data_IF_801745709684
#
_entry.id   IF_801745709684
#
_cell.length_a   1.000
_cell.length_b   1.000
_cell.length_c   1.000
_cell.angle_alpha   90.00
_cell.angle_beta   90.00
_cell.angle_gamma   90.00
#
_symmetry.space_group_name_H-M   'P 1'
#
loop_
_entity.id
_entity.type
_entity.pdbx_description
1 polymer ?
#
# COMPACT_ATOMS: atom_id res chain seq x y z
N UNK A 1 5.60 5.03 -17.43
CA UNK A 1 3.98 4.14 -17.24
C UNK A 1 3.45 4.99 -16.16
N UNK A 2 2.46 5.61 -16.09
CA UNK A 2 2.09 6.71 -14.74
C UNK A 2 0.93 5.78 -14.36
N UNK A 3 0.66 5.44 -13.11
CA UNK A 3 -0.33 4.85 -12.18
C UNK A 3 -1.64 5.95 -11.79
N UNK A 4 -2.67 5.82 -12.80
CA UNK A 4 -3.92 6.72 -12.29
C UNK A 4 -4.19 6.99 -10.82
N UNK A 5 -4.03 7.82 -10.15
CA UNK A 5 -4.38 8.34 -8.89
C UNK A 5 -5.74 8.15 -8.26
N UNK A 6 -5.64 7.45 -7.53
CA UNK A 6 -7.16 6.99 -7.02
C UNK A 6 -8.13 8.41 -6.13
N UNK A 7 -7.02 9.07 -6.13
CA UNK A 7 -8.13 10.97 -5.44
C UNK A 7 -7.33 11.56 -6.00
N UNK A 8 -7.99 12.84 -6.92
CA UNK A 8 -7.42 14.37 -6.91
C UNK A 8 -7.61 14.73 -5.40
N UNK A 9 -6.61 16.00 -5.08
CA UNK A 9 -6.70 16.77 -3.90
C UNK A 9 -7.68 17.52 -4.25
N UNK A 10 -8.74 17.50 -3.18
CA UNK A 10 -10.06 18.38 -2.76
C UNK A 10 -11.32 17.49 -3.49
N UNK A 11 -10.89 16.15 -4.19
CA UNK A 11 -12.11 15.42 -4.60
C UNK A 11 -13.25 14.93 -3.65
N UNK A 12 -14.13 15.18 -3.29
CA UNK A 12 -15.33 14.58 -3.17
C UNK A 12 -15.48 12.93 -2.93
N UNK A 13 -15.58 12.37 -1.98
CA UNK A 13 -15.56 10.99 -1.27
C UNK A 13 -16.30 9.99 -2.22
N UNK A 14 -17.42 10.74 -3.10
CA UNK A 14 -18.32 10.15 -3.81
C UNK A 14 -17.72 10.01 -5.29
N UNK A 15 -17.81 11.51 -5.53
CA UNK A 15 -16.79 10.70 -6.77
C UNK A 15 -15.21 10.00 -7.09
N UNK A 16 -14.72 10.35 -5.79
CA UNK A 16 -13.51 9.74 -5.15
C UNK A 16 -14.01 7.60 -5.33
N UNK A 17 -15.27 7.49 -5.32
CA UNK A 17 -15.34 6.10 -5.39
C UNK A 17 -15.14 5.14 -6.62
N UNK A 18 -15.91 6.41 -7.90
CA UNK A 18 -16.02 5.99 -9.43
C UNK A 18 -14.21 6.00 -10.33
N UNK A 19 -13.13 6.39 -9.37
CA UNK A 19 -12.28 6.78 -9.43
C UNK A 19 -11.25 5.89 -9.07
N UNK A 20 -11.32 5.34 -7.64
CA UNK A 20 -10.36 4.31 -7.41
C UNK A 20 -11.20 2.92 -8.17
N UNK A 21 -12.17 2.65 -8.41
CA UNK A 21 -12.27 1.34 -9.61
C UNK A 21 -11.87 1.62 -10.67
N UNK A 22 -11.59 2.76 -11.92
CA UNK A 22 -11.25 2.66 -12.97
C UNK A 22 -9.57 2.52 -12.13
N UNK A 23 -9.09 2.94 -11.21
CA UNK A 23 -7.58 2.55 -10.51
C UNK A 23 -7.69 1.29 -10.51
N UNK A 24 -8.25 1.01 -9.54
CA UNK A 24 -8.25 -0.81 -9.62
C UNK A 24 -7.87 -1.44 -10.85
N UNK A 25 -9.02 -1.62 -12.11
CA UNK A 25 -8.30 -2.32 -13.63
C UNK A 25 -7.73 -1.49 -13.82
N UNK A 26 -7.20 -0.73 -14.34
CA UNK A 26 -5.78 -0.59 -14.52
C UNK A 26 -4.90 -0.80 -13.78
N UNK A 27 -4.87 -0.76 -12.61
CA UNK A 27 -3.92 -1.53 -11.91
C UNK A 27 -3.65 -3.35 -11.77
N UNK A 28 -4.83 -3.84 -11.85
CA UNK A 28 -5.03 -5.31 -12.04
C UNK A 28 -4.37 -5.31 -13.35
N UNK A 29 -4.70 -4.71 -14.42
CA UNK A 29 -4.22 -4.91 -16.37
C UNK A 29 -2.08 -4.64 -16.00
N UNK A 30 -2.35 -3.28 -14.86
CA UNK A 30 -0.76 -3.57 -15.49
C UNK A 30 0.35 -4.46 -14.25
N UNK A 31 -0.55 -5.31 -12.81
CA UNK A 31 -0.02 -6.36 -12.24
C UNK A 31 0.21 -7.24 -13.23
N UNK A 32 -0.80 -7.92 -14.53
CA UNK A 32 -0.73 -9.11 -15.06
C UNK A 32 0.12 -9.00 -16.09
N UNK A 33 0.13 -7.54 -16.50
CA UNK A 33 1.35 -7.21 -17.96
C UNK A 33 2.44 -7.75 -17.36
N UNK A 34 2.95 -6.55 -16.21
CA UNK A 34 4.20 -6.33 -15.81
C UNK A 34 4.51 -7.65 -14.59
N UNK A 35 4.02 -8.17 -14.29
CA UNK A 35 4.02 -9.52 -13.28
C UNK A 35 5.23 -8.85 -12.73
N UNK A 36 5.28 -7.96 -11.49
CA UNK A 36 6.33 -7.67 -10.86
C UNK A 36 6.38 -8.30 -9.54
N UNK A 37 7.88 -8.69 -9.24
CA UNK A 37 8.20 -9.82 -8.23
C UNK A 37 7.84 -8.68 -6.85
N UNK A 38 8.11 -7.96 -7.02
CA UNK A 38 8.06 -6.79 -5.63
C UNK A 38 7.21 -5.48 -6.16
N UNK A 39 6.24 -5.58 -5.01
CA UNK A 39 6.02 -4.00 -4.86
C UNK A 39 5.80 -3.47 -3.56
N UNK A 40 6.75 -1.96 -3.96
CA UNK A 40 7.46 -1.15 -3.20
C UNK A 40 6.14 0.04 -3.09
N UNK A 41 5.89 -0.23 -1.96
CA UNK A 41 4.42 1.40 -1.67
C UNK A 41 4.87 1.71 -0.54
N UNK A 42 4.52 2.89 -0.34
CA UNK A 42 4.52 4.44 0.59
C UNK A 42 2.96 4.88 0.89
N UNK A 43 2.79 5.37 1.33
CA UNK A 43 1.60 6.45 1.73
C UNK A 43 -0.01 6.70 1.26
N UNK A 44 0.23 6.82 0.03
CA UNK A 44 -1.33 7.59 -0.88
C UNK A 44 -1.82 6.33 -1.09
N UNK A 45 -2.84 6.27 -0.99
CA UNK A 45 -4.57 5.73 -0.68
C UNK A 45 -4.20 4.99 -2.56
N UNK A 46 -3.83 5.57 -3.16
CA UNK A 46 -3.36 4.94 -4.46
C UNK A 46 -2.85 3.38 -4.83
N UNK A 47 -1.95 3.50 -3.14
CA UNK A 47 -1.51 1.63 -3.26
C UNK A 47 -2.06 0.91 -2.67
N UNK A 48 -3.19 1.38 -2.06
CA UNK A 48 -4.62 0.45 -1.37
C UNK A 48 -4.81 -0.77 -2.74
N UNK A 49 -4.80 -0.08 -3.61
CA UNK A 49 -5.98 -0.33 -4.51
C UNK A 49 -4.88 -2.17 -5.44
N UNK A 50 -3.24 -1.44 -5.18
CA UNK A 50 -2.49 -2.95 -5.14
C UNK A 50 -2.67 -3.55 -4.64
N UNK A 51 -1.89 -3.36 -3.05
CA UNK A 51 -2.09 -4.41 -2.58
C UNK A 51 -3.24 -4.89 -2.02
N UNK A 52 -4.59 -4.59 -2.24
CA UNK A 52 -6.40 -5.74 -2.57
C UNK A 52 -5.44 -6.77 -3.66
N UNK A 53 -5.64 -6.50 -4.98
CA UNK A 53 -5.40 -6.88 -5.40
C UNK A 53 -3.87 -8.36 -5.58
N UNK A 54 -3.26 -7.66 -5.25
CA UNK A 54 -1.45 -8.66 -4.76
C UNK A 54 -1.69 -9.73 -3.71
N UNK A 55 -3.21 -9.21 -2.61
CA UNK A 55 -3.37 -9.93 -2.19
C UNK A 55 -4.40 -11.41 -2.33
N UNK A 56 -6.03 -10.67 -2.89
CA UNK A 56 -6.38 -11.35 -3.74
C UNK A 56 -5.63 -12.29 -4.41
N UNK A 57 -4.57 -12.28 -4.96
CA UNK A 57 -3.39 -13.26 -5.85
C UNK A 57 -3.10 -14.09 -5.41
N UNK A 58 -2.46 -13.58 -3.99
CA UNK A 58 -1.86 -14.33 -2.84
C UNK A 58 -2.84 -15.48 -2.50
N UNK A 59 -4.46 -15.38 -1.78
CA UNK A 59 -5.08 -15.96 -1.76
C UNK A 59 -5.57 -17.13 -2.98
N UNK A 60 -5.50 -17.18 -3.99
CA UNK A 60 -5.94 -17.52 -5.27
C UNK A 60 -4.81 -18.69 -5.39
N UNK A 61 -3.48 -18.53 -4.51
CA UNK A 61 -2.53 -19.11 -5.18
C UNK A 61 -1.45 -18.60 -5.91
N UNK A 62 -1.63 -17.49 -6.42
CA UNK A 62 -0.60 -16.93 -7.42
C UNK A 62 0.21 -15.73 -6.41
N UNK A 63 1.20 -16.91 -6.07
CA UNK A 63 2.41 -15.91 -4.95
C UNK A 63 3.53 -15.15 -5.62
N UNK A 64 3.41 -14.68 -6.80
CA UNK A 64 4.33 -13.72 -7.52
C UNK A 64 5.02 -12.87 -6.97
N UNK A 65 4.33 -12.39 -6.36
CA UNK A 65 4.61 -10.36 -5.86
C UNK A 65 4.87 -10.70 -4.36
N UNK A 66 6.01 -9.72 -4.02
CA UNK A 66 5.77 -9.34 -2.62
C UNK A 66 5.54 -7.88 -2.33
N UNK A 67 4.75 -7.71 -1.42
CA UNK A 67 4.07 -6.30 -0.65
C UNK A 67 4.77 -6.02 0.33
N UNK A 68 5.84 -4.76 -0.12
CA UNK A 68 6.55 -4.18 0.81
C UNK A 68 5.85 -2.52 1.46
N UNK A 69 5.20 -2.43 2.31
CA UNK A 69 5.05 -1.17 2.32
C UNK A 69 5.82 0.03 3.20
N UNK A 70 6.51 0.98 2.76
CA UNK A 70 7.15 2.04 3.98
C UNK A 70 6.41 2.84 4.34
N UNK A 71 6.23 3.08 5.46
CA UNK A 71 5.57 4.40 6.19
C UNK A 71 6.29 5.71 6.08
N UNK A 72 5.64 6.65 5.70
CA UNK A 72 6.25 7.75 5.40
C UNK A 72 7.02 8.83 6.86
N UNK A 73 8.11 9.23 6.65
CA UNK A 73 9.04 9.44 7.47
C UNK A 73 8.49 10.66 8.52
N UNK A 74 7.38 11.75 8.27
CA UNK A 74 6.29 12.19 8.87
C UNK A 74 5.58 11.78 9.54
N UNK A 75 4.99 10.42 9.57
CA UNK A 75 4.64 9.31 10.69
C UNK A 75 5.46 9.07 11.94
N UNK A 76 5.82 10.19 12.88
CA UNK A 76 6.43 9.88 14.38
C UNK A 76 5.50 8.86 15.29
N UNK A 77 4.26 9.41 15.21
CA UNK A 77 3.72 9.00 16.59
C UNK A 77 2.30 7.82 15.83
N UNK A 78 1.83 7.98 15.03
CA UNK A 78 0.85 6.64 14.69
C UNK A 78 1.30 6.73 13.08
N UNK A 79 0.67 5.18 12.65
CA UNK A 79 0.90 5.26 10.98
C UNK A 79 -0.49 5.90 10.41
N UNK A 80 -0.02 5.72 9.11
CA UNK A 80 -0.75 6.74 8.12
C UNK A 80 -2.43 5.45 8.01
N UNK A 81 -3.37 6.16 7.86
CA UNK A 81 -4.76 5.36 7.53
C UNK A 81 -4.63 4.36 6.83
N UNK A 82 -3.79 4.56 5.21
CA UNK A 82 -3.40 3.42 4.75
C UNK A 82 -2.67 2.35 5.38
N UNK A 83 -1.56 2.56 5.58
CA UNK A 83 0.04 2.12 6.51
C UNK A 83 -1.51 1.13 7.40
N UNK A 84 -2.50 1.68 8.34
CA UNK A 84 -2.46 1.23 9.27
C UNK A 84 -4.06 -0.04 9.26
N UNK A 85 -4.77 0.55 7.61
CA UNK A 85 -5.35 -0.48 7.17
C UNK A 85 -4.83 -1.85 6.54
N UNK A 86 -3.34 -1.53 5.80
CA UNK A 86 -2.60 -2.52 5.68
C UNK A 86 -2.25 -3.25 6.38
N UNK A 87 -1.71 -2.96 7.18
CA UNK A 87 -0.92 -3.80 8.66
C UNK A 87 -2.41 -4.27 9.48
N UNK A 88 -3.32 -3.60 9.79
CA UNK A 88 -4.59 -4.72 10.46
C UNK A 88 -4.77 -5.26 9.24
N UNK A 89 -5.15 -5.44 7.78
CA UNK A 89 -5.72 -6.71 7.31
C UNK A 89 -5.31 -7.74 6.68
N UNK A 90 -3.58 -7.32 6.57
CA UNK A 90 -2.48 -8.43 6.86
C UNK A 90 -2.05 -8.31 5.29
N UNK A 91 -2.28 -7.35 4.79
CA UNK A 91 -1.93 -6.99 3.54
C UNK A 91 -0.83 -6.82 2.17
N UNK A 92 -0.08 -6.81 3.26
CA UNK A 92 1.57 -6.34 3.70
C UNK A 92 2.19 -7.89 3.52
N UNK A 93 3.17 -7.73 3.40
CA UNK A 93 4.25 -8.78 4.00
C UNK A 93 5.29 -8.23 4.87
N UNK A 94 5.59 -7.44 4.35
CA UNK A 94 6.59 -6.52 5.13
C UNK A 94 6.27 -5.20 5.57
N UNK A 95 6.10 -4.54 6.31
CA UNK A 95 5.95 -3.33 6.71
C UNK A 95 6.73 -2.31 7.49
N UNK A 96 7.89 -1.70 6.77
CA UNK A 96 8.75 -0.83 7.77
C UNK A 96 8.59 0.74 7.97
N UNK A 97 9.15 0.41 9.68
CA UNK A 97 8.96 2.07 9.56
C UNK A 97 9.80 3.02 9.99
N UNK A 98 9.71 3.95 10.62
CA UNK A 98 11.56 4.46 10.55
C UNK A 98 11.41 5.30 11.91
N UNK A 99 10.36 4.66 12.96
CA UNK A 99 10.43 6.08 14.31
C UNK A 99 10.38 4.30 15.21
N UNK A 100 11.45 4.37 15.93
CA UNK A 100 11.79 3.03 17.42
C UNK A 100 10.06 2.89 17.93
N UNK A 101 9.18 3.87 18.30
CA UNK A 101 7.87 4.10 18.93
C UNK A 101 7.04 3.43 18.23
N UNK A 102 7.12 3.50 16.64
CA UNK A 102 6.02 2.99 15.99
C UNK A 102 6.13 1.36 16.41
N UNK A 103 7.41 0.70 16.30
CA UNK A 103 8.10 -0.37 16.34
C UNK A 103 7.44 -1.48 17.66
N UNK A 104 7.35 -0.62 19.23
CA UNK A 104 6.96 -0.66 19.67
C UNK A 104 5.58 -0.84 20.07
N UNK A 105 4.23 -0.16 19.29
CA UNK A 105 3.58 0.22 19.24
C UNK A 105 2.97 -0.90 17.99
N UNK A 106 3.30 -1.51 17.05
CA UNK A 106 3.13 -2.45 16.01
C UNK A 106 4.53 -3.61 16.08
N UNK A 107 4.44 -4.27 16.67
CA UNK A 107 5.67 -5.49 16.86
C UNK A 107 6.05 -6.46 15.44
N UNK A 108 4.64 -6.16 14.41
CA UNK A 108 4.97 -6.76 13.01
C UNK A 108 5.48 -5.95 11.93
N UNK A 109 5.31 -4.54 12.72
CA UNK A 109 6.64 -3.76 11.55
C UNK A 109 8.26 -4.04 11.60
N UNK A 110 8.80 -3.47 10.73
CA UNK A 110 10.56 -3.75 10.39
C UNK A 110 10.75 -2.17 11.21
N UNK A 111 11.59 -1.73 11.66
CA UNK A 111 12.34 -0.51 12.34
C UNK A 111 13.62 -0.84 11.67
N UNK A 112 13.80 0.55 10.44
CA UNK A 112 14.49 0.46 9.50
C UNK A 112 15.30 2.11 9.30
N UNK A 113 15.08 2.97 10.28
CA UNK A 113 15.55 4.03 10.78
C UNK A 113 15.57 5.01 9.81
N UNK A 114 15.85 6.40 9.70
CA UNK A 114 15.76 7.05 8.59
C UNK A 114 15.82 7.01 7.51
N UNK A 115 15.05 6.16 6.36
CA UNK A 115 15.60 6.16 5.14
C UNK A 115 15.27 7.71 4.48
N UNK A 116 16.47 8.41 4.13
CA UNK A 116 16.21 9.25 3.35
C UNK A 116 16.05 9.23 1.78
#
# INVERSE_FOLDING_TARGET
MQIYRSREVGQSYITSIGTTLIAIAHALWLMIKIRPKVILCNGPGTCVPLCVIAFFFKVLGIRWSSVFYVESIARVRKLSLSGLLLYKLHMVDQLFVQWPKLKEKHPRAHYVGCLM
#
